data_IF_465552297104
#
_entry.id   IF_465552297104
#
_cell.length_a   1.000
_cell.length_b   1.000
_cell.length_c   1.000
_cell.angle_alpha   90.00
_cell.angle_beta   90.00
_cell.angle_gamma   90.00
#
_symmetry.space_group_name_H-M   'P 1'
#
loop_
_entity.id
_entity.type
_entity.pdbx_description
1 polymer ?
#
# COMPACT_ATOMS: atom_id res chain seq x y z
N UNK A 1 -24.81 27.85 28.48
CA UNK A 1 -23.83 27.91 27.62
C UNK A 1 -23.30 26.73 27.66
N UNK A 2 -23.93 26.61 26.22
CA UNK A 2 -23.55 25.16 25.57
C UNK A 2 -22.27 25.20 25.24
N UNK A 3 -21.68 24.34 25.81
CA UNK A 3 -20.46 24.37 25.12
C UNK A 3 -20.75 23.05 24.09
N UNK A 4 -21.07 22.95 22.91
CA UNK A 4 -20.53 22.95 21.67
C UNK A 4 -19.12 22.85 21.11
N UNK A 5 -18.64 21.77 21.95
CA UNK A 5 -17.22 21.11 21.30
C UNK A 5 -17.70 20.05 19.77
N UNK A 6 -17.79 21.13 18.64
CA UNK A 6 -18.17 20.60 18.04
C UNK A 6 -16.61 19.91 17.54
N UNK A 7 -17.34 18.42 17.65
CA UNK A 7 -16.26 16.95 17.07
C UNK A 7 -16.59 17.45 15.65
N UNK A 8 -15.88 18.08 14.91
CA UNK A 8 -16.46 17.95 13.33
C UNK A 8 -15.83 16.85 13.25
N UNK A 9 -16.50 15.23 12.72
CA UNK A 9 -15.84 14.54 12.19
C UNK A 9 -15.51 14.51 10.80
N UNK A 10 -16.00 15.58 10.19
CA UNK A 10 -15.76 16.25 8.91
C UNK A 10 -14.73 16.61 8.32
N UNK A 11 -13.48 17.07 9.29
CA UNK A 11 -12.43 16.72 8.85
C UNK A 11 -11.37 16.32 8.33
N UNK A 12 -12.00 15.81 6.94
CA UNK A 12 -10.86 15.76 6.22
C UNK A 12 -9.55 16.10 6.44
N UNK A 13 -8.31 15.38 5.78
CA UNK A 13 -7.21 15.78 6.42
C UNK A 13 -7.40 17.47 5.79
N UNK A 14 -7.00 18.16 6.26
CA UNK A 14 -6.22 19.28 5.50
C UNK A 14 -4.95 19.01 4.31
N UNK A 15 -4.29 17.65 5.06
CA UNK A 15 -3.11 17.06 4.43
C UNK A 15 -3.29 16.53 3.24
N UNK A 16 -4.32 15.64 2.97
CA UNK A 16 -4.96 15.04 2.60
C UNK A 16 -5.62 15.92 1.16
N UNK A 17 -5.95 17.29 1.66
CA UNK A 17 -6.65 17.71 0.56
C UNK A 17 -5.68 18.84 0.35
N UNK A 18 -4.65 19.38 0.66
CA UNK A 18 -3.37 19.93 -0.22
C UNK A 18 -2.89 18.92 -0.87
N UNK A 19 -2.63 17.77 -0.68
CA UNK A 19 -1.49 16.41 -1.38
C UNK A 19 -2.75 16.53 -2.82
N UNK A 20 -3.81 16.28 -2.32
CA UNK A 20 -4.96 15.77 -3.66
C UNK A 20 -4.89 17.62 -4.49
N UNK A 21 -4.85 18.55 -4.05
CA UNK A 21 -4.64 19.95 -4.94
C UNK A 21 -3.79 19.70 -5.63
N UNK A 22 -2.66 19.69 -5.22
CA UNK A 22 -1.35 19.73 -5.66
C UNK A 22 -0.84 18.85 -6.79
N UNK A 23 -1.69 17.14 -6.39
CA UNK A 23 -1.57 16.51 -7.40
C UNK A 23 -2.18 16.86 -8.75
N UNK A 24 -3.51 17.71 -8.54
CA UNK A 24 -4.11 17.90 -10.10
C UNK A 24 -3.32 18.98 -11.00
N UNK A 25 -2.44 19.53 -10.65
CA UNK A 25 -1.44 20.47 -11.75
C UNK A 25 -0.05 19.35 -11.71
N UNK A 26 -0.26 18.03 -11.53
CA UNK A 26 1.38 17.60 -11.96
C UNK A 26 0.88 16.01 -12.85
N UNK A 27 1.83 16.24 -14.02
CA UNK A 27 1.76 15.19 -14.42
C UNK A 27 3.08 14.09 -14.49
N UNK A 28 2.71 12.92 -15.21
CA UNK A 28 4.23 12.05 -16.14
C UNK A 28 5.11 11.85 -14.45
N UNK A 29 6.49 12.22 -15.09
CA UNK A 29 7.18 11.43 -14.00
C UNK A 29 7.01 12.59 -12.59
N UNK A 30 6.82 13.47 -12.97
CA UNK A 30 7.09 14.98 -11.71
C UNK A 30 5.99 14.44 -10.55
N UNK A 31 4.42 13.91 -11.40
CA UNK A 31 3.55 13.93 -9.96
C UNK A 31 4.17 12.44 -9.67
N UNK A 32 4.74 11.35 -10.03
CA UNK A 32 5.04 10.61 -9.81
C UNK A 32 6.33 10.88 -8.58
N UNK A 33 7.25 11.43 -9.03
CA UNK A 33 8.36 12.34 -7.69
C UNK A 33 7.43 13.11 -6.57
N UNK A 34 6.60 13.91 -7.03
CA UNK A 34 5.76 14.20 -5.67
C UNK A 34 4.98 12.91 -4.55
N UNK A 35 4.23 12.06 -5.84
CA UNK A 35 4.42 11.01 -4.99
C UNK A 35 5.20 9.93 -3.96
N UNK A 36 6.20 9.98 -4.62
CA UNK A 36 7.23 9.20 -4.05
C UNK A 36 8.12 9.66 -2.64
N UNK A 37 7.83 11.32 -2.42
CA UNK A 37 8.48 11.91 -1.59
C UNK A 37 7.26 12.23 -0.68
N UNK A 38 6.05 12.29 -0.79
CA UNK A 38 4.80 11.88 0.37
C UNK A 38 4.58 10.49 0.37
N UNK A 39 5.05 9.78 -0.34
CA UNK A 39 4.97 8.43 0.24
C UNK A 39 6.20 8.23 0.96
N UNK A 40 7.41 8.23 0.80
CA UNK A 40 8.34 8.72 2.23
C UNK A 40 8.12 8.87 3.58
N UNK A 41 7.22 10.18 3.70
CA UNK A 41 7.03 11.05 4.74
C UNK A 41 5.98 9.92 5.23
N UNK A 42 5.01 9.09 4.44
CA UNK A 42 3.93 8.74 5.05
C UNK A 42 5.33 6.72 5.79
N UNK A 43 6.00 6.56 5.27
CA UNK A 43 6.27 5.61 5.56
C UNK A 43 7.41 5.98 7.13
N UNK A 44 7.76 7.06 7.20
CA UNK A 44 8.16 7.18 8.45
C UNK A 44 7.42 7.93 9.29
N UNK A 45 5.73 8.33 9.09
CA UNK A 45 4.88 8.13 9.92
C UNK A 45 4.17 6.87 10.62
N UNK A 46 4.28 6.04 9.73
CA UNK A 46 3.68 4.50 10.15
C UNK A 46 4.35 3.93 10.67
N UNK A 47 6.03 3.81 10.51
CA UNK A 47 6.99 3.32 10.95
C UNK A 47 7.52 4.19 12.03
N UNK A 48 7.14 5.14 13.20
CA UNK A 48 7.38 5.71 14.18
C UNK A 48 6.06 6.28 14.45
N UNK A 49 4.98 5.09 14.25
CA UNK A 49 3.84 5.42 14.72
C UNK A 49 3.67 4.93 16.25
N UNK A 50 3.29 5.55 17.13
CA UNK A 50 2.82 5.12 18.54
C UNK A 50 1.64 5.08 18.95
N UNK A 51 1.15 3.93 19.21
CA UNK A 51 -0.34 3.60 20.19
C UNK A 51 -0.82 4.35 21.25
N UNK A 52 -2.19 5.14 21.02
CA UNK A 52 -2.88 5.86 22.25
C UNK A 52 -3.25 5.10 22.99
N UNK A 53 -3.67 3.48 22.72
CA UNK A 53 -4.53 2.95 23.78
C UNK A 53 -3.83 3.06 25.25
N UNK A 54 -2.37 2.61 25.71
CA UNK A 54 -1.73 2.91 26.84
C UNK A 54 -2.22 4.60 27.51
N UNK A 55 -2.84 4.91 26.52
CA UNK A 55 -3.06 6.64 27.32
C UNK A 55 -4.26 6.83 27.62
N UNK A 56 -5.36 5.87 27.15
CA UNK A 56 -6.77 6.32 27.14
C UNK A 56 -7.35 5.95 28.93
N UNK A 57 -8.58 6.74 29.04
CA UNK A 57 -9.15 6.54 30.29
C UNK A 57 -9.97 5.38 29.93
N UNK A 58 -9.62 4.63 31.34
CA UNK A 58 -10.29 3.62 31.47
C UNK A 58 -12.06 3.61 31.66
N UNK A 59 -12.89 3.32 30.74
CA UNK A 59 -14.35 3.79 31.47
C UNK A 59 -15.13 2.41 31.46
N UNK A 60 -15.79 2.57 33.05
CA UNK A 60 -16.56 1.73 33.39
C UNK A 60 -17.98 1.61 33.26
N UNK A 61 -18.45 0.33 33.68
CA UNK A 61 -19.72 0.11 32.64
C UNK A 61 -21.13 0.49 33.55
N UNK A 62 -20.75 1.35 34.85
CA UNK A 62 -21.68 2.07 35.74
C UNK A 62 -21.43 3.55 35.85
N UNK A 63 -20.24 3.85 35.37
CA UNK A 63 -19.93 5.57 35.04
C UNK A 63 -21.29 6.54 35.25
N UNK A 64 -21.09 7.33 35.62
CA UNK A 64 -22.46 8.31 35.53
C UNK A 64 -22.31 9.22 34.57
N UNK A 65 -20.57 9.61 34.29
CA UNK A 65 -19.73 10.65 33.18
C UNK A 65 -19.04 9.93 32.31
N UNK A 66 -19.66 8.50 31.73
CA UNK A 66 -19.08 8.14 30.63
C UNK A 66 -19.34 8.81 29.07
N UNK A 67 -20.03 9.74 29.10
CA UNK A 67 -19.63 10.68 27.69
C UNK A 67 -18.81 11.36 27.88
N UNK A 68 -18.02 11.66 29.22
CA UNK A 68 -17.36 13.11 29.39
C UNK A 68 -15.76 12.53 28.93
N UNK A 69 -15.81 11.02 29.65
CA UNK A 69 -15.12 10.43 29.40
C UNK A 69 -14.13 9.72 28.10
N UNK A 70 -15.87 9.55 27.30
CA UNK A 70 -15.23 9.03 25.64
C UNK A 70 -14.98 10.22 24.95
N UNK A 71 -15.30 11.60 25.40
CA UNK A 71 -14.83 12.87 24.34
C UNK A 71 -13.35 12.59 25.04
N UNK A 72 -13.11 12.68 26.23
CA UNK A 72 -11.18 12.73 26.28
C UNK A 72 -10.82 11.76 25.49
N UNK A 73 -11.33 10.36 25.45
CA UNK A 73 -10.25 9.59 24.81
C UNK A 73 -10.59 9.90 23.12
N UNK A 74 -11.67 10.84 22.62
CA UNK A 74 -11.52 10.80 21.41
C UNK A 74 -10.48 12.15 20.93
N UNK A 75 -10.46 12.97 22.33
CA UNK A 75 -8.99 14.09 21.66
C UNK A 75 -7.87 13.11 21.71
N UNK A 76 -8.01 12.44 22.33
CA UNK A 76 -6.30 11.88 23.14
C UNK A 76 -6.03 10.91 21.23
N UNK A 77 -7.39 10.59 20.70
CA UNK A 77 -7.20 9.52 19.57
C UNK A 77 -7.12 10.43 17.93
N UNK A 78 -7.55 11.50 18.30
CA UNK A 78 -7.78 12.28 17.35
C UNK A 78 -6.60 12.31 15.59
N UNK A 79 -5.30 12.58 16.55
CA UNK A 79 -4.03 12.60 16.07
C UNK A 79 -3.75 11.64 15.11
N UNK A 80 -4.26 10.63 16.50
CA UNK A 80 -3.72 9.04 15.26
C UNK A 80 -4.74 8.37 14.13
N UNK A 81 -5.83 8.71 14.49
CA UNK A 81 -7.50 8.49 13.50
C UNK A 81 -6.85 9.79 12.17
N UNK A 82 -5.92 11.08 12.30
CA UNK A 82 -5.95 11.89 11.47
C UNK A 82 -4.88 11.10 10.69
N UNK A 83 -3.55 10.46 10.89
CA UNK A 83 -2.22 9.86 10.06
C UNK A 83 -3.00 8.47 9.76
N UNK A 84 -4.27 7.88 10.14
CA UNK A 84 -5.33 6.77 9.15
C UNK A 84 -5.83 6.95 7.82
N UNK A 85 -6.59 8.31 8.06
CA UNK A 85 -7.21 8.75 7.74
C UNK A 85 -6.26 9.38 6.01
N UNK A 86 -4.98 10.34 6.65
CA UNK A 86 -3.78 11.01 5.88
C UNK A 86 -3.51 9.61 4.83
N UNK A 87 -3.07 8.19 5.31
CA UNK A 87 -2.67 7.03 4.71
C UNK A 87 -3.88 6.49 3.36
N UNK A 88 -4.91 6.71 3.95
CA UNK A 88 -5.81 6.13 2.82
C UNK A 88 -6.18 7.19 2.11
N UNK A 89 -5.94 8.33 1.94
CA UNK A 89 -6.44 9.31 0.88
C UNK A 89 -5.14 9.59 0.22
N UNK A 90 -3.56 9.58 0.90
CA UNK A 90 -2.10 9.47 -0.17
C UNK A 90 -2.54 7.75 -0.58
N UNK A 91 -3.24 6.69 -0.22
CA UNK A 91 -2.84 5.53 -1.51
C UNK A 91 -4.03 5.59 -2.57
N UNK A 92 -5.57 6.28 -2.42
CA UNK A 92 -6.23 6.90 -3.32
C UNK A 92 -5.52 7.20 -4.51
N UNK A 93 -5.28 8.60 -4.09
CA UNK A 93 -4.36 9.68 -5.00
C UNK A 93 -3.28 9.14 -6.05
N UNK A 94 -2.50 8.18 -5.01
CA UNK A 94 -1.37 7.20 -5.67
C UNK A 94 -1.77 6.53 -6.73
N UNK A 95 -2.72 5.67 -6.35
CA UNK A 95 -3.37 4.71 -7.41
C UNK A 95 -3.79 5.02 -8.32
N UNK A 96 -4.13 6.04 -8.17
CA UNK A 96 -5.19 6.70 -9.86
C UNK A 96 -3.69 7.11 -10.50
N UNK A 97 -3.10 7.82 -10.40
CA UNK A 97 -1.69 8.45 -10.87
C UNK A 97 -0.36 7.62 -11.29
N UNK A 98 -0.34 6.43 -10.40
CA UNK A 98 0.52 5.15 -10.80
C UNK A 98 0.19 4.50 -11.69
N UNK A 99 -1.24 4.42 -12.08
CA UNK A 99 -2.11 3.67 -12.40
C UNK A 99 -2.43 4.42 -14.40
N UNK A 100 -2.17 5.54 -14.17
CA UNK A 100 -2.75 6.48 -14.98
C UNK A 100 -1.38 6.49 -16.12
N UNK A 101 0.09 6.34 -14.72
CA UNK A 101 1.20 7.01 -15.61
C UNK A 101 1.62 5.66 -16.49
N UNK A 102 1.37 4.29 -16.01
CA UNK A 102 1.59 2.93 -16.59
C UNK A 102 0.60 2.84 -17.52
N UNK A 103 -0.82 3.33 -17.93
CA UNK A 103 -1.67 3.04 -19.17
C UNK A 103 -0.84 3.85 -20.26
N UNK A 104 -0.52 5.06 -19.84
CA UNK A 104 0.17 5.97 -20.88
C UNK A 104 1.10 5.25 -21.72
N UNK A 105 1.57 4.34 -21.42
CA UNK A 105 3.17 3.42 -21.94
C UNK A 105 1.97 2.34 -22.75
N UNK A 106 1.26 1.55 -22.21
CA UNK A 106 -0.13 0.70 -22.74
C UNK A 106 -0.56 1.27 -23.76
N UNK A 107 -1.11 2.47 -23.94
CA UNK A 107 -2.20 3.02 -25.03
C UNK A 107 -0.83 3.27 -26.20
N UNK A 108 0.06 3.75 -25.99
CA UNK A 108 1.30 4.29 -26.84
C UNK A 108 2.23 3.07 -27.43
N UNK A 109 2.07 1.62 -26.47
CA UNK A 109 2.99 0.37 -27.23
C UNK A 109 4.32 0.54 -27.07
N UNK A 110 4.61 1.61 -25.95
CA UNK A 110 6.29 2.12 -25.77
C UNK A 110 6.41 1.59 -24.20
N UNK A 111 7.77 1.45 -24.25
CA UNK A 111 9.14 1.03 -22.98
C UNK A 111 8.93 2.71 -21.90
N UNK A 112 8.74 2.06 -20.91
CA UNK A 112 9.65 3.47 -20.49
C UNK A 112 10.92 3.57 -20.28
N UNK A 113 11.66 4.71 -20.36
CA UNK A 113 12.55 5.36 -20.67
C UNK A 113 13.23 5.12 -19.18
N UNK A 114 14.79 5.22 -18.66
CA UNK A 114 15.49 5.48 -17.87
C UNK A 114 15.16 5.82 -16.68
N UNK A 115 14.69 7.41 -16.59
CA UNK A 115 14.08 8.48 -15.63
C UNK A 115 12.58 7.62 -15.52
N UNK A 116 11.93 7.49 -16.36
CA UNK A 116 10.55 7.18 -16.55
C UNK A 116 10.57 5.36 -15.74
N UNK A 117 11.42 4.49 -15.70
CA UNK A 117 11.84 2.94 -14.98
C UNK A 117 12.30 3.71 -14.00
N UNK A 118 13.43 4.73 -13.40
CA UNK A 118 13.68 4.81 -11.93
C UNK A 118 12.42 5.28 -11.20
N UNK A 119 11.54 6.39 -11.61
CA UNK A 119 10.46 7.03 -11.33
C UNK A 119 9.09 5.31 -11.13
N UNK A 120 9.50 4.42 -11.79
CA UNK A 120 7.98 3.44 -11.31
C UNK A 120 9.15 2.62 -10.64
N UNK A 121 9.75 2.38 -10.44
CA UNK A 121 10.66 1.37 -9.49
C UNK A 121 10.72 2.35 -8.20
N UNK A 122 10.99 3.34 -8.34
CA UNK A 122 10.65 3.94 -7.04
C UNK A 122 9.53 4.30 -6.17
N UNK A 123 8.82 4.36 -6.77
CA UNK A 123 7.20 4.45 -6.41
C UNK A 123 6.52 3.29 -5.83
N UNK A 124 7.00 1.98 -7.07
CA UNK A 124 6.79 0.48 -6.59
C UNK A 124 7.30 0.43 -5.13
N UNK A 125 8.58 0.58 -4.67
CA UNK A 125 9.49 0.38 -3.70
C UNK A 125 8.72 0.88 -2.14
N UNK A 126 7.98 2.47 -2.78
CA UNK A 126 7.06 2.73 -1.61
C UNK A 126 5.71 2.25 -1.52
N UNK A 127 4.98 1.62 -2.29
CA UNK A 127 3.51 0.66 -2.42
C UNK A 127 4.27 -0.62 -1.60
N UNK A 128 5.30 -1.24 -1.52
CA UNK A 128 5.49 -2.67 -1.70
C UNK A 128 5.65 -2.12 0.27
N UNK A 129 6.95 -1.04 0.28
CA UNK A 129 6.93 -0.90 2.26
C UNK A 129 6.07 -0.53 2.97
N UNK A 130 4.75 0.15 2.52
CA UNK A 130 3.86 1.03 3.14
C UNK A 130 2.60 -0.19 3.12
N UNK A 131 2.58 -1.09 2.13
CA UNK A 131 1.65 -2.24 2.00
C UNK A 131 1.85 -3.12 3.57
N UNK A 132 3.48 -3.22 3.42
CA UNK A 132 3.57 -4.43 4.56
C UNK A 132 3.69 -3.37 5.83
N UNK A 133 4.35 -2.19 5.94
CA UNK A 133 4.21 -1.54 7.49
C UNK A 133 2.82 -1.15 7.79
N UNK A 134 1.49 -1.13 7.17
CA UNK A 134 0.16 -0.95 7.24
C UNK A 134 0.11 -2.42 8.24
N UNK A 135 0.30 -3.49 7.69
CA UNK A 135 0.01 -4.59 8.00
C UNK A 135 0.81 -5.20 9.37
N UNK A 136 1.54 -4.40 9.57
CA UNK A 136 3.01 -5.07 10.79
C UNK A 136 2.54 -3.52 11.71
N UNK A 137 1.99 -2.79 11.22
CA UNK A 137 1.64 -1.92 12.63
C UNK A 137 0.28 -1.62 13.53
N UNK A 138 0.28 -3.32 14.08
CA UNK A 138 -1.12 -3.55 15.08
C UNK A 138 -1.64 -2.30 15.49
N UNK A 139 -0.66 -1.63 15.97
CA UNK A 139 -1.20 0.04 16.82
C UNK A 139 -2.42 0.82 16.10
N UNK A 140 -2.61 0.20 14.59
CA UNK A 140 -2.93 1.64 13.62
C UNK A 140 -4.96 1.22 14.04
N UNK A 141 -4.71 -0.47 13.94
CA UNK A 141 -6.03 -1.24 13.94
C UNK A 141 -7.12 -0.68 15.41
N UNK A 142 -5.61 -0.92 16.58
CA UNK A 142 -6.65 -1.02 17.65
C UNK A 142 -7.16 0.68 18.68
N UNK A 143 -6.14 1.26 17.46
CA UNK A 143 -6.66 3.08 17.86
C UNK A 143 -7.66 3.26 17.34
N UNK A 144 -8.19 2.60 16.41
CA UNK A 144 -9.30 2.82 15.51
C UNK A 144 -10.04 2.48 15.59
N UNK A 145 -10.10 1.03 16.64
CA UNK A 145 -11.86 0.07 17.14
C UNK A 145 -11.57 0.65 18.54
N UNK A 146 -10.45 1.61 19.03
CA UNK A 146 -11.04 2.21 20.25
C UNK A 146 -11.83 3.86 19.89
N UNK A 147 -11.42 4.22 18.84
CA UNK A 147 -12.16 5.77 18.23
C UNK A 147 -13.37 5.23 18.27
N UNK A 148 -13.99 4.01 17.44
CA UNK A 148 -15.00 3.80 16.59
C UNK A 148 -15.90 3.61 18.27
N UNK A 149 -15.55 2.90 18.98
CA UNK A 149 -16.10 2.65 20.18
C UNK A 149 -16.76 3.74 21.18
N UNK A 150 -15.42 5.05 21.10
CA UNK A 150 -15.59 5.78 22.01
C UNK A 150 -16.66 6.51 21.01
N UNK A 151 -16.81 7.16 19.92
CA UNK A 151 -17.65 7.45 19.36
C UNK A 151 -19.00 7.47 19.14
N UNK A 152 -18.97 5.86 19.21
CA UNK A 152 -20.44 5.52 19.16
C UNK A 152 -21.16 6.20 20.40
N UNK A 153 -20.63 6.40 21.77
CA UNK A 153 -20.85 6.82 22.94
C UNK A 153 -21.31 8.01 23.01
N UNK A 154 -20.25 9.19 21.93
CA UNK A 154 -20.77 10.52 22.35
C UNK A 154 -21.74 10.66 21.36
N UNK A 155 -21.60 10.87 19.78
CA UNK A 155 -22.66 10.65 19.05
C UNK A 155 -23.61 10.14 18.70
N UNK A 156 -24.96 10.12 18.58
CA UNK A 156 -25.73 8.97 18.32
C UNK A 156 -26.27 8.64 17.02
N UNK A 157 -26.12 9.96 16.20
CA UNK A 157 -26.62 10.24 14.66
C UNK A 157 -25.19 9.55 13.62
N UNK A 158 -24.11 8.94 14.37
CA UNK A 158 -22.70 8.55 13.97
C UNK A 158 -22.65 7.97 12.29
N UNK A 159 -22.89 8.59 11.22
CA UNK A 159 -23.00 7.97 10.06
C UNK A 159 -21.55 7.26 10.17
N UNK A 160 -21.49 5.70 9.74
CA UNK A 160 -20.79 4.55 9.91
C UNK A 160 -20.03 4.68 8.38
N UNK A 161 -20.37 5.07 7.50
CA UNK A 161 -20.04 4.69 5.97
C UNK A 161 -18.74 4.80 5.48
N UNK A 162 -18.04 6.07 6.24
CA UNK A 162 -16.95 6.82 5.73
C UNK A 162 -15.50 5.54 6.38
N UNK A 163 -15.89 5.46 8.01
CA UNK A 163 -15.20 4.71 9.11
C UNK A 163 -15.21 3.65 8.65
N UNK A 164 -16.25 3.36 7.65
CA UNK A 164 -16.30 1.37 7.55
C UNK A 164 -15.26 1.31 6.36
N UNK A 165 -15.31 2.34 5.22
CA UNK A 165 -14.41 2.18 4.02
C UNK A 165 -12.72 2.24 5.13
N UNK A 166 -12.62 3.32 6.13
CA UNK A 166 -11.26 3.10 6.38
C UNK A 166 -11.00 1.99 7.00
N UNK A 167 -11.97 1.45 7.86
CA UNK A 167 -11.68 -0.01 8.99
C UNK A 167 -11.19 -1.20 7.77
N UNK A 168 -11.61 -1.23 6.43
CA UNK A 168 -11.83 -2.24 5.83
C UNK A 168 -10.48 -1.81 5.04
N UNK A 169 -10.00 -0.87 4.52
CA UNK A 169 -8.56 -0.29 4.49
C UNK A 169 -7.69 -0.84 5.32
N UNK A 170 -7.47 -0.84 6.78
CA UNK A 170 -6.94 -0.94 8.03
C UNK A 170 -6.51 -2.53 8.13
N UNK A 171 -7.35 -3.02 8.33
CA UNK A 171 -7.95 -4.89 8.25
C UNK A 171 -7.25 -5.64 7.73
N UNK A 172 -7.67 -5.22 6.22
CA UNK A 172 -7.02 -6.01 5.09
C UNK A 172 -5.91 -6.37 4.83
N UNK A 173 -4.94 -7.48 5.36
CA UNK A 173 -3.71 -7.01 4.69
C UNK A 173 -3.55 -7.43 3.13
N UNK A 174 -2.37 -6.72 2.56
CA UNK A 174 -1.90 -6.52 1.04
C UNK A 174 -3.20 -5.64 0.66
N UNK A 175 -3.64 -4.69 1.32
CA UNK A 175 -4.99 -4.10 0.88
C UNK A 175 -4.36 -3.22 -0.04
N UNK A 176 -3.00 -1.97 0.12
CA UNK A 176 -2.60 -1.33 -0.74
C UNK A 176 -2.33 -1.89 -2.26
N UNK A 177 -1.48 -3.04 -2.16
CA UNK A 177 -1.26 -3.80 -3.18
C UNK A 177 -2.23 -4.16 -4.26
N UNK A 178 -3.56 -4.73 -3.40
CA UNK A 178 -4.41 -5.54 -4.14
C UNK A 178 -5.49 -4.36 -4.90
N UNK A 179 -5.95 -3.11 -4.00
CA UNK A 179 -6.43 -1.91 -4.86
C UNK A 179 -5.50 -1.52 -5.83
N UNK A 180 -4.36 -1.38 -6.18
CA UNK A 180 -3.36 -1.10 -7.23
C UNK A 180 -3.43 -2.14 -8.28
N UNK A 181 -3.48 -3.09 -7.88
CA UNK A 181 -3.79 -4.47 -8.93
C UNK A 181 -5.50 -4.47 -9.74
N UNK A 182 -6.64 -4.22 -8.71
CA UNK A 182 -7.73 -3.92 -8.69
C UNK A 182 -7.63 -2.84 -10.26
N UNK A 183 -7.27 -1.90 -9.26
CA UNK A 183 -7.16 -0.60 -11.05
C UNK A 183 -6.24 -0.83 -12.17
N UNK A 184 -5.23 -1.16 -12.20
CA UNK A 184 -4.71 -1.65 -13.39
C UNK A 184 -5.53 -2.92 -14.06
N UNK A 185 -5.99 -3.64 -13.36
CA UNK A 185 -6.86 -4.43 -14.14
C UNK A 185 -7.91 -3.85 -14.80
N UNK A 186 -8.50 -2.63 -14.23
CA UNK A 186 -9.67 -1.93 -14.75
C UNK A 186 -9.46 -0.46 -16.14
N UNK A 187 -8.39 -0.19 -16.05
CA UNK A 187 -7.98 0.89 -16.00
C UNK A 187 -6.43 0.72 -16.69
N UNK A 188 -5.90 0.24 -16.95
CA UNK A 188 -4.68 -0.11 -17.56
C UNK A 188 -4.24 -1.43 -18.92
N UNK A 189 -4.89 -1.59 -19.71
CA UNK A 189 -5.05 -2.78 -20.72
C UNK A 189 -3.78 -2.69 -20.92
N UNK A 190 -2.87 -4.11 -21.02
CA UNK A 190 -1.46 -4.55 -21.36
C UNK A 190 -0.44 -3.94 -20.23
N UNK A 191 -0.66 -3.65 -19.21
CA UNK A 191 0.20 -3.33 -17.91
C UNK A 191 1.32 -4.08 -18.13
N UNK A 192 0.79 -5.71 -17.79
CA UNK A 192 1.93 -6.60 -17.28
C UNK A 192 2.69 -6.51 -18.34
N UNK A 193 2.90 -6.15 -19.79
CA UNK A 193 3.79 -5.94 -20.29
C UNK A 193 5.29 -4.85 -19.71
N UNK A 194 4.47 -4.03 -18.95
CA UNK A 194 5.46 -2.67 -18.09
C UNK A 194 6.11 -3.18 -17.21
N UNK A 195 5.14 -3.86 -16.10
CA UNK A 195 5.39 -4.41 -14.96
C UNK A 195 6.65 -5.34 -15.15
N UNK A 196 6.64 -6.21 -16.33
CA UNK A 196 7.52 -7.47 -16.85
C UNK A 196 8.64 -7.01 -16.73
N UNK A 197 8.94 -5.95 -17.89
CA UNK A 197 9.73 -5.21 -17.81
C UNK A 197 10.65 -4.40 -16.80
N UNK A 198 10.05 -3.82 -15.82
CA UNK A 198 10.36 -3.39 -14.49
C UNK A 198 11.10 -4.65 -13.77
N UNK A 199 10.02 -5.65 -13.75
CA UNK A 199 10.60 -6.63 -13.09
C UNK A 199 12.49 -7.55 -13.36
N UNK A 200 12.67 -7.19 -14.88
CA UNK A 200 13.83 -7.37 -15.38
C UNK A 200 14.58 -6.53 -15.85
N UNK A 201 14.29 -5.20 -15.12
CA UNK A 201 15.06 -4.43 -15.13
C UNK A 201 15.87 -4.00 -13.76
N UNK A 202 14.85 -4.32 -12.73
CA UNK A 202 15.29 -4.73 -11.41
C UNK A 202 16.13 -5.98 -10.89
N UNK A 203 16.12 -6.96 -11.58
CA UNK A 203 16.90 -7.92 -11.80
C UNK A 203 18.65 -7.78 -12.20
N UNK A 204 18.44 -6.89 -13.81
CA UNK A 204 19.56 -6.10 -14.35
C UNK A 204 20.12 -5.44 -13.47
N UNK A 205 19.53 -4.05 -12.64
CA UNK A 205 20.08 -3.49 -11.88
C UNK A 205 20.78 -3.99 -10.52
N UNK A 206 20.15 -4.40 -10.17
CA UNK A 206 20.58 -5.52 -8.75
C UNK A 206 21.91 -6.42 -9.38
N UNK A 207 21.94 -6.94 -10.38
CA UNK A 207 23.58 -7.81 -10.74
C UNK A 207 24.63 -6.88 -10.86
N UNK A 208 24.04 -5.20 -11.18
CA UNK A 208 25.09 -4.64 -11.31
C UNK A 208 25.32 -3.11 -10.43
N UNK A 209 24.35 -2.74 -9.19
CA UNK A 209 24.56 -1.78 -8.25
C UNK A 209 24.42 -2.46 -7.14
N UNK A 210 25.59 -3.22 -6.75
CA UNK A 210 25.90 -3.45 -5.25
C UNK A 210 24.87 -4.46 -4.72
N UNK A 211 23.81 -5.17 -5.28
CA UNK A 211 23.14 -6.01 -4.95
C UNK A 211 21.62 -5.06 -3.78
N UNK A 212 21.58 -3.78 -4.28
CA UNK A 212 20.47 -2.87 -4.04
C UNK A 212 19.19 -3.90 -3.52
N UNK A 213 18.77 -3.81 -2.28
CA UNK A 213 17.40 -4.64 -1.88
C UNK A 213 16.62 -4.04 -2.93
N UNK A 214 16.26 -3.04 -2.69
CA UNK A 214 15.31 -2.60 -3.66
C UNK A 214 14.51 -2.83 -4.72
N UNK A 215 15.97 -3.43 -5.44
CA UNK A 215 15.36 -4.21 -6.69
C UNK A 215 14.62 -5.67 -6.26
N UNK A 216 14.95 -6.55 -5.04
CA UNK A 216 14.08 -7.40 -5.11
C UNK A 216 12.78 -7.16 -4.64
N UNK A 217 12.91 -5.96 -3.84
CA UNK A 217 11.25 -5.22 -3.42
C UNK A 217 10.62 -5.03 -4.64
N UNK A 218 10.77 -4.53 -5.18
CA UNK A 218 10.47 -3.91 -6.61
C UNK A 218 10.14 -5.13 -7.38
N UNK A 219 10.86 -5.76 -7.98
CA UNK A 219 10.47 -7.31 -8.28
C UNK A 219 9.34 -8.48 -7.68
N UNK A 220 9.49 -8.05 -6.38
CA UNK A 220 8.02 -9.25 -6.18
C UNK A 220 6.73 -8.81 -5.82
N UNK A 221 6.57 -6.97 -5.75
CA UNK A 221 5.58 -6.22 -5.81
C UNK A 221 5.00 -6.37 -7.33
N UNK A 222 6.19 -6.55 -8.84
CA UNK A 222 5.49 -6.84 -9.83
C UNK A 222 5.02 -7.84 -10.07
N UNK A 223 5.31 -9.08 -9.57
CA UNK A 223 5.21 -10.54 -9.61
C UNK A 223 3.78 -10.90 -8.78
N UNK A 224 3.38 -9.85 -7.23
CA UNK A 224 2.08 -9.57 -6.92
C UNK A 224 1.30 -9.18 -8.07
N UNK A 225 1.22 -7.96 -8.44
CA UNK A 225 0.33 -7.22 -9.80
C UNK A 225 0.31 -8.33 -10.92
N UNK A 226 0.83 -8.62 -11.35
CA UNK A 226 0.87 -9.61 -12.16
C UNK A 226 0.08 -11.16 -12.08
N UNK A 227 0.29 -11.52 -10.72
CA UNK A 227 -0.06 -12.63 -10.85
C UNK A 227 -1.15 -13.94 -11.31
N UNK A 228 -2.50 -12.46 -11.43
CA UNK A 228 -3.69 -13.31 -12.00
C UNK A 228 -3.29 -13.72 -13.39
N UNK A 229 -2.51 -12.81 -13.80
CA UNK A 229 -2.07 -13.29 -15.50
C UNK A 229 -1.20 -14.27 -15.40
N UNK A 230 -0.51 -14.82 -14.38
CA UNK A 230 0.09 -16.18 -14.44
C UNK A 230 -0.63 -17.30 -14.66
N UNK A 231 -1.63 -17.19 -13.92
CA UNK A 231 -2.75 -18.19 -13.97
C UNK A 231 -3.68 -18.84 -15.01
N UNK A 232 -3.34 -17.63 -16.39
CA UNK A 232 -4.22 -17.61 -17.46
C UNK A 232 -2.96 -18.10 -18.35
N UNK A 233 -3.11 -19.65 -18.86
CA UNK A 233 -1.79 -19.82 -19.73
C UNK A 233 -1.19 -19.31 -20.87
N UNK A 234 -2.69 -18.39 -21.64
CA UNK A 234 -2.80 -17.30 -22.69
C UNK A 234 -1.96 -16.59 -22.68
N UNK A 235 -2.13 -15.65 -21.57
CA UNK A 235 -1.59 -14.80 -21.03
C UNK A 235 -0.22 -14.59 -20.37
N UNK A 236 0.01 -15.83 -19.69
CA UNK A 236 1.46 -16.31 -19.19
C UNK A 236 2.05 -16.48 -20.38
N UNK A 237 1.58 -17.40 -21.57
CA UNK A 237 2.97 -17.39 -22.42
C UNK A 237 3.41 -16.23 -23.01
N UNK A 238 2.91 -15.08 -23.44
CA UNK A 238 3.01 -13.78 -23.98
C UNK A 238 3.77 -13.35 -22.93
N UNK A 239 3.85 -13.32 -21.48
CA UNK A 239 4.47 -12.73 -20.70
C UNK A 239 6.09 -13.41 -20.43
N UNK A 240 5.80 -14.57 -20.47
CA UNK A 240 7.22 -15.67 -20.69
C UNK A 240 8.08 -14.69 -21.90
N UNK A 241 7.30 -14.56 -23.24
CA UNK A 241 8.20 -13.99 -23.80
C UNK A 241 9.10 -12.51 -23.41
N UNK A 242 8.49 -11.57 -23.10
CA UNK A 242 9.24 -10.42 -21.80
C UNK A 242 9.89 -10.43 -20.80
N UNK A 243 9.61 -12.10 -20.38
CA UNK A 243 10.24 -11.77 -18.58
C UNK A 243 10.91 -12.90 -18.48
N UNK A 244 12.56 -12.79 -18.22
CA UNK A 244 13.29 -14.49 -17.65
C UNK A 244 12.60 -14.84 -16.82
N UNK A 245 11.57 -15.46 -16.30
CA UNK A 245 11.39 -15.68 -15.11
C UNK A 245 12.19 -16.86 -14.66
N UNK A 246 12.91 -17.36 -14.82
CA UNK A 246 14.33 -18.47 -14.43
C UNK A 246 15.19 -17.56 -13.73
N UNK A 247 15.58 -15.93 -14.22
CA UNK A 247 16.29 -15.18 -13.45
C UNK A 247 15.55 -14.52 -12.42
N UNK A 248 14.37 -14.21 -12.65
CA UNK A 248 13.86 -13.49 -11.49
C UNK A 248 13.39 -14.70 -10.36
N UNK A 249 13.35 -16.29 -10.49
CA UNK A 249 13.35 -17.00 -9.03
C UNK A 249 14.40 -17.06 -9.02
N UNK A 250 15.73 -16.96 -9.71
CA UNK A 250 17.35 -16.63 -8.62
C UNK A 250 17.25 -15.64 -8.27
N UNK A 251 16.65 -14.80 -8.72
CA UNK A 251 16.93 -13.52 -7.70
C UNK A 251 16.08 -13.66 -6.29
N UNK A 252 14.99 -14.37 -6.31
CA UNK A 252 14.50 -14.01 -4.82
C UNK A 252 15.34 -15.61 -3.95
N UNK A 253 15.06 -16.64 -4.83
CA UNK A 253 16.37 -17.87 -4.44
C UNK A 253 17.18 -17.68 -3.14
N UNK A 254 17.91 -16.53 -4.16
CA UNK A 254 19.76 -15.63 -3.59
C UNK A 254 19.03 -15.06 -2.26
N UNK A 255 17.66 -14.17 -2.56
CA UNK A 255 17.19 -13.34 -1.87
C UNK A 255 16.35 -13.63 -0.42
N UNK A 256 16.36 -14.54 -0.17
CA UNK A 256 14.97 -14.88 0.71
C UNK A 256 14.63 -14.21 1.20
N UNK A 257 15.44 -13.08 1.75
CA UNK A 257 15.27 -12.44 2.95
C UNK A 257 15.97 -11.18 2.91
N UNK A 258 15.26 -9.69 2.64
CA UNK A 258 15.80 -8.64 2.67
C UNK A 258 15.31 -7.68 3.48
N UNK A 259 16.48 -6.30 3.79
CA UNK A 259 15.30 -5.15 4.64
C UNK A 259 14.46 -4.57 3.85
N UNK A 260 12.90 -4.26 4.51
CA UNK A 260 12.41 -3.88 3.75
C UNK A 260 12.62 -2.12 4.06
N UNK A 261 12.48 -1.95 5.49
CA UNK A 261 12.60 -0.43 5.77
C UNK A 261 13.33 -0.82 7.15
N UNK A 262 14.64 0.21 7.08
CA UNK A 262 15.44 -0.12 8.34
C UNK A 262 15.76 -1.88 8.66
N UNK A 263 15.79 -2.40 10.04
CA UNK A 263 15.83 -3.24 10.60
C UNK A 263 14.79 -4.35 10.49
N UNK A 264 13.49 -3.70 9.65
CA UNK A 264 12.40 -4.83 9.60
C UNK A 264 12.23 -5.75 8.06
N UNK A 265 12.40 -6.96 8.21
CA UNK A 265 13.08 -7.69 6.95
C UNK A 265 11.26 -7.94 6.43
N UNK A 266 11.53 -8.72 5.07
CA UNK A 266 10.70 -8.89 3.78
C UNK A 266 11.14 -10.31 4.14
N UNK A 267 10.17 -11.08 4.35
CA UNK A 267 10.47 -12.20 3.82
C UNK A 267 9.98 -12.70 2.20
N UNK A 268 10.85 -12.80 1.40
CA UNK A 268 9.92 -12.70 -0.10
C UNK A 268 9.05 -14.21 0.08
N UNK A 269 9.46 -15.35 -0.30
CA UNK A 269 8.53 -16.62 -0.40
C UNK A 269 7.07 -16.76 0.71
N UNK A 270 7.38 -15.78 2.00
CA UNK A 270 5.66 -15.74 2.51
C UNK A 270 4.93 -14.60 2.14
N UNK A 271 5.55 -13.29 1.41
CA UNK A 271 4.79 -12.20 0.89
C UNK A 271 4.36 -12.82 -0.44
N UNK A 272 5.10 -13.82 -1.50
CA UNK A 272 4.52 -14.54 -2.48
C UNK A 272 3.59 -15.47 -2.27
N UNK A 273 3.55 -16.24 -1.36
CA UNK A 273 2.82 -16.94 -0.80
C UNK A 273 1.08 -16.51 -0.47
N UNK A 274 0.99 -15.09 -0.64
CA UNK A 274 -0.15 -14.21 -0.34
C UNK A 274 -1.12 -13.49 -1.43
N UNK A 275 0.01 -14.11 -2.79
CA UNK A 275 -0.19 -13.67 -3.90
C UNK A 275 -1.72 -14.82 -4.18
N UNK A 276 -3.10 -13.89 -5.01
CA UNK A 276 -4.19 -14.77 -4.57
C UNK A 276 -4.25 -16.10 -5.60
N UNK A 277 -2.98 -16.32 -6.55
CA UNK A 277 -3.00 -17.54 -7.56
C UNK A 277 -1.78 -18.47 -7.10
N UNK A 278 -1.45 -18.00 -5.50
CA UNK A 278 -0.39 -18.84 -5.64
C UNK A 278 -0.05 -20.41 -5.98
N UNK A 279 -1.03 -20.82 -5.18
CA UNK A 279 -1.72 -22.46 -5.07
C UNK A 279 -1.78 -22.91 -6.80
N UNK A 280 -2.51 -22.23 -7.21
CA UNK A 280 -2.71 -22.78 -8.90
C UNK A 280 -1.53 -22.53 -9.48
N UNK A 281 -0.75 -21.39 -9.60
CA UNK A 281 0.57 -21.54 -10.18
C UNK A 281 1.68 -22.39 -9.86
N UNK A 282 1.22 -23.09 -8.37
CA UNK A 282 2.04 -24.44 -8.15
C UNK A 282 1.93 -25.77 -8.97
N UNK A 283 1.17 -25.96 -9.18
CA UNK A 283 0.73 -27.27 -10.60
C UNK A 283 1.09 -26.85 -11.70
N UNK A 284 1.23 -25.86 -11.82
CA UNK A 284 1.57 -25.18 -13.90
C UNK A 284 3.11 -26.23 -14.09
N UNK A 285 3.94 -26.31 -13.40
CA UNK A 285 5.66 -27.00 -13.81
C UNK A 285 5.64 -27.93 -12.98
N UNK A 286 5.29 -28.99 -13.14
CA UNK A 286 5.96 -30.54 -12.52
C UNK A 286 7.49 -30.39 -12.53
N UNK A 287 8.22 -29.93 -11.32
CA UNK A 287 9.36 -30.47 -10.76
C UNK A 287 9.49 -29.60 -9.85
N UNK A 288 8.84 -28.04 -9.70
CA UNK A 288 10.29 -26.93 -8.76
C UNK A 288 8.56 -26.16 -8.08
N UNK A 289 8.55 -26.02 -7.40
CA UNK A 289 7.94 -25.09 -6.13
C UNK A 289 9.03 -24.04 -5.58
N UNK A 290 8.86 -23.31 -7.49
CA UNK A 290 9.39 -21.99 -7.09
C UNK A 290 7.89 -21.79 -7.45
N UNK A 291 7.80 -20.03 -7.76
CA UNK A 291 7.10 -19.38 -7.77
C UNK A 291 6.98 -18.54 -9.37
N UNK A 292 7.03 -19.52 -9.92
CA UNK A 292 6.92 -19.88 -11.55
C UNK A 292 7.60 -21.44 -12.18
#
# INVERSE_FOLDING_TARGET
>A
MTDQIEIDAEETSQLGKAFKNDMNELSGVKAIERIITEGKRQIETIFGYKTAIGKLIQVRGDADNKKELYKQNLAILGPNIQIMRDLFQFNDVMRQHVVSFVNGFCKNNTTPNAEESKALIDVLDVVIILDYLKTWQAGLNNDFAMYRRAIQHVKKDYNMSEDETLRHFLVNPHNINKALKTAFTEDADGFEKVLSYLASECNNRHEKEEKNEKYVRVAVCCIFLIDQLISDANKFNNMKKNMKFHKINKLFETNPKVSLHHELPLNVPNYLKSCPNFTKNADCDKGVCTIL
#
